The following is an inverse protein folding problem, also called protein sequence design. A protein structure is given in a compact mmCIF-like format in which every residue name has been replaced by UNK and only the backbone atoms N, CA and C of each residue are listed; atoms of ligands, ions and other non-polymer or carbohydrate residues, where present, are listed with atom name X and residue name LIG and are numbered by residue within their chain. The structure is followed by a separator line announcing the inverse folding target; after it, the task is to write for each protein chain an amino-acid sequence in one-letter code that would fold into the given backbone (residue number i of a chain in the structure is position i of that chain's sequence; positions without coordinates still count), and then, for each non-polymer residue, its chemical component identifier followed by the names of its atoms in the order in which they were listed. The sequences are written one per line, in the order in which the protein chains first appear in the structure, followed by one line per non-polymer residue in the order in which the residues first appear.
data_IF_182453357589
#
_entry.id   IF_182453357589
#
_cell.length_a   1.000
_cell.length_b   1.000
_cell.length_c   1.000
_cell.angle_alpha   90.00
_cell.angle_beta   90.00
_cell.angle_gamma   90.00
#
_symmetry.space_group_name_H-M   'P 1'
#
loop_
_entity.id
_entity.type
_entity.pdbx_description
1 polymer ?
#
# COMPACT_ATOMS: atom_id res chain seq x y z
N UNK A 1 -9.50 14.01 -1.54
CA UNK A 1 -10.40 12.79 -1.13
C UNK A 1 -11.80 13.31 -0.86
N UNK A 2 -12.23 14.45 -0.61
CA UNK A 2 -13.35 14.60 -0.03
C UNK A 2 -14.61 14.92 -1.30
N UNK A 3 -14.52 14.49 -2.17
CA UNK A 3 -15.50 14.55 -3.47
C UNK A 3 -15.56 13.18 -3.84
N UNK A 4 -15.21 12.23 -3.66
CA UNK A 4 -15.39 11.29 -4.23
C UNK A 4 -16.11 10.29 -2.94
N UNK A 5 -15.79 11.00 -1.94
CA UNK A 5 -16.81 10.28 -0.53
C UNK A 5 -18.12 10.92 -0.65
N UNK A 6 -18.63 11.82 -1.08
CA UNK A 6 -19.62 12.45 -1.67
C UNK A 6 -20.41 11.82 -2.91
N UNK A 7 -19.41 11.44 -3.67
CA UNK A 7 -20.05 10.42 -4.73
C UNK A 7 -20.21 9.26 -4.84
N UNK A 8 -19.61 8.35 -3.38
CA UNK A 8 -20.16 7.01 -3.14
C UNK A 8 -20.01 6.95 -1.64
N UNK A 9 -21.12 7.48 -0.69
CA UNK A 9 -21.34 7.76 0.71
C UNK A 9 -21.55 6.04 0.97
N UNK A 10 -22.23 5.52 0.47
CA UNK A 10 -22.39 3.97 0.80
C UNK A 10 -21.28 3.25 0.84
N UNK A 11 -20.34 3.32 -0.24
CA UNK A 11 -18.93 3.03 0.01
C UNK A 11 -17.90 2.70 0.89
N UNK A 12 -17.95 4.60 1.55
CA UNK A 12 -17.12 5.16 2.33
C UNK A 12 -17.82 4.53 3.57
N UNK A 13 -19.20 4.33 3.81
CA UNK A 13 -20.04 4.01 5.36
C UNK A 13 -19.27 1.75 5.32
N UNK A 14 -19.23 1.25 4.34
CA UNK A 14 -18.80 0.06 4.07
C UNK A 14 -17.01 0.16 4.35
N UNK A 15 -16.82 0.90 4.11
CA UNK A 15 -15.11 1.06 4.51
C UNK A 15 -14.57 1.29 5.46
N UNK A 16 -15.60 2.30 6.37
CA UNK A 16 -15.49 2.35 8.05
C UNK A 16 -16.01 1.25 8.76
N UNK A 17 -17.04 0.89 8.15
CA UNK A 17 -17.25 -0.50 8.77
C UNK A 17 -16.65 -2.08 9.03
N UNK A 18 -16.19 -2.48 7.48
CA UNK A 18 -15.49 -3.77 7.24
C UNK A 18 -14.04 -2.84 6.01
N UNK A 19 -13.37 -2.41 6.95
CA UNK A 19 -11.89 -1.85 6.16
C UNK A 19 -11.35 -3.10 5.24
N UNK A 20 -11.29 -4.38 6.37
CA UNK A 20 -10.09 -5.59 5.86
C UNK A 20 -10.86 -6.04 4.64
N UNK A 21 -12.50 -6.10 4.73
CA UNK A 21 -13.01 -6.96 3.52
C UNK A 21 -12.81 -6.08 2.24
N UNK A 22 -12.94 -4.45 2.17
CA UNK A 22 -12.81 -3.43 1.29
C UNK A 22 -11.39 -3.54 0.34
N UNK A 23 -10.25 -3.53 1.68
CA UNK A 23 -8.90 -3.73 1.23
C UNK A 23 -8.35 -5.06 0.06
N UNK A 24 -9.48 -6.26 0.71
CA UNK A 24 -9.03 -7.84 -0.50
C UNK A 24 -9.74 -7.65 -1.36
N UNK A 25 -11.07 -6.89 -1.65
CA UNK A 25 -11.69 -6.56 -2.68
C UNK A 25 -11.08 -6.05 -3.33
N UNK A 26 -10.22 -4.80 -3.23
CA UNK A 26 -9.39 -3.94 -3.63
C UNK A 26 -8.59 -4.82 -4.81
N UNK A 27 -7.61 -5.43 -3.54
CA UNK A 27 -6.80 -6.11 -4.04
C UNK A 27 -6.57 -7.08 -4.68
N UNK A 28 -7.71 -7.65 -4.75
CA UNK A 28 -8.33 -8.80 -5.80
C UNK A 28 -8.45 -8.40 -7.03
N UNK A 29 -9.33 -7.11 -7.39
CA UNK A 29 -9.42 -5.96 -8.93
C UNK A 29 -7.86 -5.74 -9.10
N UNK A 30 -6.70 -5.21 -8.27
CA UNK A 30 -5.86 -4.91 -8.59
C UNK A 30 -4.84 -6.06 -9.69
N UNK A 31 -4.69 -6.98 -8.83
CA UNK A 31 -3.60 -8.42 -8.97
C UNK A 31 -4.39 -8.76 -10.21
N UNK A 32 -6.13 -8.96 -10.50
CA UNK A 32 -6.82 -9.70 -11.78
C UNK A 32 -6.95 -11.25 -11.27
N UNK A 33 -7.34 -11.85 -12.17
CA UNK A 33 -7.81 -13.53 -12.06
C UNK A 33 -5.87 -14.38 -12.22
N UNK A 34 -5.18 -13.96 -12.89
CA UNK A 34 -3.64 -14.34 -12.71
C UNK A 34 -2.88 -13.85 -12.53
N UNK A 35 -2.56 -12.72 -11.45
CA UNK A 35 -1.57 -12.19 -10.72
C UNK A 35 -1.37 -13.17 -9.23
N UNK A 36 -0.07 -12.71 -9.18
CA UNK A 36 0.44 -13.42 -8.40
C UNK A 36 0.53 -12.50 -7.07
N UNK A 37 0.14 -13.21 -5.86
CA UNK A 37 -0.06 -12.24 -4.62
C UNK A 37 1.15 -12.23 -3.59
N UNK A 38 1.44 -10.85 -3.58
CA UNK A 38 2.43 -10.45 -2.43
C UNK A 38 2.28 -9.98 -1.28
N UNK A 39 2.84 -10.31 -0.41
CA UNK A 39 2.43 -9.81 1.00
C UNK A 39 2.67 -7.92 0.62
N UNK A 40 1.95 -6.74 0.92
CA UNK A 40 1.90 -5.54 1.11
C UNK A 40 2.70 -4.75 -0.55
N UNK A 41 2.07 -5.67 -1.25
CA UNK A 41 2.77 -5.30 -2.75
C UNK A 41 4.17 -6.01 -2.98
N UNK A 42 4.86 -6.25 -2.45
CA UNK A 42 6.32 -6.43 -2.33
C UNK A 42 6.86 -5.08 -1.99
N UNK A 43 6.01 -4.20 -1.23
CA UNK A 43 6.84 -2.65 -0.62
C UNK A 43 8.23 -3.22 0.75
N UNK A 44 6.96 -3.67 1.44
CA UNK A 44 7.94 -4.33 2.74
C UNK A 44 8.87 -5.91 2.10
N UNK A 45 10.23 -6.02 3.06
CA UNK A 45 10.48 -7.48 2.72
C UNK A 45 9.81 -8.28 4.19
N UNK A 46 9.09 -8.40 4.22
CA UNK A 46 8.05 -9.10 5.06
C UNK A 46 7.68 -10.42 5.13
N UNK A 47 8.01 -10.46 3.30
CA UNK A 47 7.52 -12.13 2.79
C UNK A 47 8.24 -12.18 1.53
N UNK A 48 9.69 -12.60 1.41
CA UNK A 48 10.16 -13.36 0.29
C UNK A 48 9.28 -14.38 -0.56
N UNK A 49 8.73 -15.32 -0.06
CA UNK A 49 8.12 -16.29 -0.76
C UNK A 49 6.52 -15.53 -1.01
N UNK A 50 6.18 -16.75 -2.01
CA UNK A 50 4.61 -16.96 -2.48
C UNK A 50 3.83 -16.69 -1.05
N UNK A 51 3.58 -16.31 -0.82
CA UNK A 51 2.52 -16.15 0.16
C UNK A 51 1.31 -16.57 -0.05
N UNK A 52 0.65 -17.63 0.69
CA UNK A 52 -0.67 -18.21 0.64
C UNK A 52 -1.94 -17.09 0.40
N UNK A 53 -3.02 -17.07 0.06
CA UNK A 53 -3.78 -16.95 -0.54
C UNK A 53 -5.09 -16.27 0.83
N UNK A 54 -4.48 -17.24 2.31
CA UNK A 54 -4.88 -16.59 3.75
C UNK A 54 -4.27 -15.20 3.91
N UNK A 55 -2.80 -15.18 3.81
CA UNK A 55 -2.06 -13.93 3.94
C UNK A 55 -2.42 -12.66 3.32
N UNK A 56 -3.43 -12.88 2.21
CA UNK A 56 -3.88 -11.79 2.13
C UNK A 56 -5.22 -10.64 3.00
N UNK A 57 -5.74 -11.50 3.94
CA UNK A 57 -6.63 -11.29 5.16
C UNK A 57 -5.80 -10.88 6.11
N UNK A 58 -5.16 -11.55 6.53
CA UNK A 58 -3.87 -11.53 7.36
C UNK A 58 -3.34 -10.29 7.37
N UNK A 59 -3.02 -9.48 5.87
CA UNK A 59 -2.51 -8.16 6.03
C UNK A 59 -3.59 -7.06 6.02
N UNK A 60 -4.41 -7.37 5.51
CA UNK A 60 -5.79 -6.90 5.45
C UNK A 60 -6.07 -6.54 7.29
N UNK A 61 -6.10 -7.96 7.98
CA UNK A 61 -6.30 -7.16 9.75
C UNK A 61 -5.51 -7.12 10.13
N UNK A 62 -3.87 -7.43 10.27
CA UNK A 62 -3.50 -6.65 11.07
C UNK A 62 -2.45 -5.80 10.49
N UNK A 63 -2.51 -5.58 9.17
CA UNK A 63 -1.52 -4.43 8.62
C UNK A 63 -2.93 -2.95 8.21
N UNK A 64 -3.90 -3.37 8.39
CA UNK A 64 -4.43 -2.42 7.31
C UNK A 64 -4.26 -1.22 6.99
N UNK A 65 -3.38 -0.52 7.56
CA UNK A 65 -2.87 0.95 7.57
C UNK A 65 -2.11 0.80 6.19
N UNK A 66 -0.98 -0.47 6.41
CA UNK A 66 -0.28 -0.82 5.53
C UNK A 66 -0.80 -1.18 4.32
N UNK A 67 -1.79 -2.06 4.48
CA UNK A 67 -2.71 -3.00 3.00
C UNK A 67 -2.71 -1.64 2.09
N UNK A 68 -3.67 -1.12 2.75
CA UNK A 68 -4.44 0.34 2.64
C UNK A 68 -3.78 1.22 1.30
N UNK A 69 -2.42 1.39 2.05
CA UNK A 69 -1.62 2.60 1.69
C UNK A 69 -0.86 2.01 0.07
N UNK A 70 -0.55 0.60 0.41
CA UNK A 70 -0.09 -0.16 -0.32
C UNK A 70 -0.73 -0.17 -1.59
N UNK A 71 -2.15 -0.48 -1.84
CA UNK A 71 -3.36 -0.37 -2.69
C UNK A 71 -3.29 1.21 -3.25
N UNK A 72 -3.46 2.41 -2.46
CA UNK A 72 -3.43 3.27 -2.73
C UNK A 72 -2.08 3.70 -4.09
N UNK A 73 -0.69 3.60 -3.53
CA UNK A 73 0.37 3.89 -3.71
C UNK A 73 0.24 3.25 -5.26
N UNK A 74 0.22 2.51 -5.51
CA UNK A 74 0.10 1.08 -6.83
C UNK A 74 -0.73 2.02 -7.49
N UNK A 75 -1.95 2.29 -7.51
CA UNK A 75 -3.22 2.69 -8.03
C UNK A 75 -2.44 4.56 -8.24
N UNK A 76 -1.91 5.40 -7.91
CA UNK A 76 -1.61 6.58 -7.98
C UNK A 76 -0.33 6.42 -8.78
N UNK A 77 0.72 5.72 -8.64
CA UNK A 77 1.85 5.23 -9.71
C UNK A 77 1.26 4.99 -11.21
N UNK A 78 0.55 4.10 -11.41
CA UNK A 78 -0.29 3.59 -13.02
C UNK A 78 -0.97 4.76 -13.19
N UNK A 79 -1.84 5.53 -12.44
CA UNK A 79 -2.53 6.54 -13.10
C UNK A 79 -1.62 7.81 -12.92
N UNK A 80 -0.35 8.01 -12.80
CA UNK A 80 0.60 8.92 -12.78
C UNK A 80 0.10 10.01 -11.89
N UNK A 81 -1.43 9.98 -10.98
CA UNK A 81 -1.97 10.93 -10.61
C UNK A 81 -0.66 11.41 -9.04
N UNK A 82 -0.45 12.67 -8.93
CA UNK A 82 0.23 12.93 -7.72
C UNK A 82 -1.30 13.20 -6.48
N UNK A 83 -0.64 12.85 -5.41
CA UNK A 83 -1.31 13.05 -4.22
C UNK A 83 -1.41 15.08 -3.78
N UNK A 84 -2.85 15.40 -3.54
CA UNK A 84 -3.54 16.43 -3.24
C UNK A 84 -2.80 16.70 -2.09
N UNK A 85 -2.56 17.74 -1.38
CA UNK A 85 -1.77 18.44 -0.44
C UNK A 85 -2.92 18.25 0.79
N UNK A 86 -4.48 18.59 0.04
CA UNK A 86 -4.83 18.44 1.65
C UNK A 86 -4.88 16.85 1.72
N UNK A 87 -4.58 16.00 0.88
CA UNK A 87 -4.81 14.13 1.28
C UNK A 87 -3.10 14.02 2.30
N UNK A 88 -2.44 14.47 2.23
CA UNK A 88 -1.11 14.80 2.52
C UNK A 88 -1.38 15.42 4.43
N UNK A 89 -2.02 16.41 4.72
CA UNK A 89 -2.73 17.06 5.70
C UNK A 89 -3.40 16.09 6.93
N UNK A 90 -4.05 15.14 6.30
CA UNK A 90 -5.22 14.19 6.49
C UNK A 90 -4.52 13.42 7.75
N UNK A 91 -3.48 12.78 6.40
CA UNK A 91 -3.20 11.54 6.83
C UNK A 91 -1.38 11.53 7.87
N UNK A 92 -1.10 13.37 7.99
CA UNK A 92 -0.39 13.17 8.53
C UNK A 92 -1.47 13.52 10.41
N UNK A 93 -2.08 14.42 10.33
CA UNK A 93 -2.86 14.70 11.29
C UNK A 93 -3.48 13.50 12.10
N UNK A 94 -4.33 12.32 11.38
CA UNK A 94 -4.36 10.95 11.51
C UNK A 94 -3.27 10.04 12.34
N UNK A 95 -2.39 10.18 11.89
CA UNK A 95 -0.99 9.54 12.04
C UNK A 95 -0.40 10.46 14.01
N UNK A 96 -0.40 11.80 13.88
CA UNK A 96 0.06 12.86 14.61
C UNK A 96 -1.24 12.09 16.33
N UNK A 97 -2.99 11.96 15.78
CA UNK A 97 -3.44 11.80 16.70
C UNK A 97 -3.24 10.25 17.45
N UNK A 98 -3.01 9.25 16.24
CA UNK A 98 -2.77 7.84 17.34
C UNK A 98 -1.10 7.89 17.61
N UNK A 99 -0.07 8.78 17.46
CA UNK A 99 0.82 8.85 18.48
C UNK A 99 1.04 9.73 19.91
N UNK A 100 -0.14 10.67 19.62
CA UNK A 100 -0.76 10.81 21.15
C UNK A 100 -1.10 10.24 21.95
N UNK A 101 -2.17 9.71 21.19
CA UNK A 101 -2.92 8.53 22.31
C UNK A 101 -2.35 7.61 22.41
N UNK A 102 -0.85 7.06 22.18
CA UNK A 102 0.07 6.46 23.05
C UNK A 102 1.25 6.90 23.90
N UNK A 103 1.43 8.30 23.58
CA UNK A 103 2.16 9.25 24.73
C UNK A 103 0.96 9.44 25.80
N UNK A 104 -0.34 10.18 25.55
CA UNK A 104 -1.51 10.39 26.69
C UNK A 104 -1.15 8.94 27.43
N UNK A 105 -1.70 8.00 26.39
CA UNK A 105 -1.36 6.60 27.74
C UNK A 105 -0.44 5.79 28.42
N UNK A 106 0.84 6.39 27.83
CA UNK A 106 1.90 6.51 28.52
C UNK A 106 2.38 6.97 29.74
N UNK A 107 1.93 8.54 29.45
CA UNK A 107 2.07 9.71 30.55
C UNK A 107 1.20 9.78 31.41
N UNK A 108 -0.09 9.52 31.63
CA UNK A 108 -1.18 9.54 32.46
C UNK A 108 -1.67 8.48 33.21
N UNK A 109 -2.40 8.36 34.51
CA UNK A 109 -2.50 7.59 35.22
C UNK A 109 -4.37 7.78 34.59
N UNK A 110 -4.52 8.70 34.52
CA UNK A 110 -5.94 8.62 34.43
C UNK A 110 -6.98 8.07 32.77
N UNK A 111 -6.84 6.68 33.46
CA UNK A 111 -7.88 5.61 31.94
C UNK A 111 -8.90 6.16 31.73
N UNK A 112 -9.70 6.97 31.77
CA UNK A 112 -10.79 7.46 31.20
C UNK A 112 -10.05 8.78 30.51
N UNK A 113 -9.44 9.20 30.41
CA UNK A 113 -8.54 10.34 29.11
C UNK A 113 -8.00 9.53 28.29
N UNK A 114 -7.22 8.60 28.69
CA UNK A 114 -6.20 7.63 27.64
C UNK A 114 -6.85 7.07 26.49
N UNK A 115 -8.49 6.24 27.06
CA UNK A 115 -9.35 5.78 26.97
C UNK A 115 -10.00 6.81 25.73
N UNK A 116 -10.78 8.04 25.56
CA UNK A 116 -11.08 9.02 25.26
C UNK A 116 -10.20 9.15 24.19
N UNK A 117 -9.56 9.43 24.20
CA UNK A 117 -7.88 9.75 23.12
C UNK A 117 -8.01 8.46 22.36
N UNK A 118 -7.83 7.52 22.54
CA UNK A 118 -7.63 6.60 21.78
C UNK A 118 -9.04 6.07 21.03
N UNK A 119 -10.27 6.68 21.32
CA UNK A 119 -10.77 5.48 20.36
C UNK A 119 -11.52 7.02 19.76
N UNK A 120 -11.17 8.62 19.69
CA UNK A 120 -11.01 9.42 18.65
C UNK A 120 -9.93 9.35 18.06
N UNK A 121 -8.96 8.79 18.16
CA UNK A 121 -7.57 8.55 17.43
C UNK A 121 -8.31 7.39 16.45
N UNK A 122 -8.52 6.06 16.82
CA UNK A 122 -9.01 5.08 15.94
C UNK A 122 -10.54 5.58 14.91
N UNK A 123 -11.24 5.94 16.05
CA UNK A 123 -12.33 6.91 14.61
C UNK A 123 -12.06 7.56 13.35
N UNK A 124 -10.74 8.58 13.77
CA UNK A 124 -10.00 8.94 12.88
C UNK A 124 -9.61 8.67 11.88
N UNK A 125 -8.69 7.73 12.44
CA UNK A 125 -8.01 6.94 11.38
C UNK A 125 -9.41 5.49 10.66
N UNK A 126 -9.97 5.46 10.83
CA UNK A 126 -10.78 4.79 10.11
C UNK A 126 -11.83 5.30 8.93
N UNK A 127 -11.81 7.09 9.55
CA UNK A 127 -12.64 7.73 8.88
C UNK A 127 -11.84 7.95 7.96
N UNK A 128 -10.45 8.23 8.01
CA UNK A 128 -9.27 8.36 6.97
C UNK A 128 -9.12 7.40 5.77
N UNK A 129 -8.99 5.99 6.43
CA UNK A 129 -8.60 4.67 6.24
C UNK A 129 -9.99 5.02 4.89
N UNK A 130 -11.24 5.15 5.49
CA UNK A 130 -12.67 4.51 4.55
C UNK A 130 -12.61 5.96 3.48
N UNK A 131 -11.96 6.96 3.25
CA UNK A 131 -11.90 7.90 2.31
C UNK A 131 -10.87 7.73 1.06
N UNK A 132 -9.59 7.13 2.05
CA UNK A 132 -8.28 6.90 1.15
C UNK A 132 -9.03 5.60 0.60
N UNK A 133 -9.42 4.84 0.97
CA UNK A 133 -10.32 3.33 0.17
C UNK A 133 -11.40 4.17 -1.31
N UNK A 134 -12.56 4.79 -0.61
CA UNK A 134 -13.19 5.25 -1.63
C UNK A 134 -12.58 5.95 -2.63
N UNK A 135 -11.77 6.64 -2.35
CA UNK A 135 -10.77 7.03 -3.68
C UNK A 135 -10.39 6.62 -4.52
N UNK A 136 -9.61 5.30 -3.75
CA UNK A 136 -9.08 4.38 -4.98
C UNK A 136 -10.17 3.71 -5.54
N UNK A 137 -11.21 3.40 -4.91
CA UNK A 137 -12.19 2.48 -5.74
C UNK A 137 -12.94 3.09 -6.85
N UNK A 138 -13.10 4.62 -6.32
CA UNK A 138 -13.85 5.41 -7.59
C UNK A 138 -12.71 6.05 -8.54
N UNK A 139 -11.28 5.66 -8.35
CA UNK A 139 -9.84 5.66 -9.32
C UNK A 139 -10.06 4.66 -10.42
N UNK A 140 -10.07 3.57 -9.64
CA UNK A 140 -10.45 2.31 -10.25
C UNK A 140 -11.63 2.00 -11.23
N UNK A 141 -12.31 2.77 -10.76
CA UNK A 141 -14.07 2.49 -11.73
C UNK A 141 -14.15 3.35 -12.72
N UNK A 142 -13.48 4.67 -12.30
CA UNK A 142 -13.67 5.60 -13.45
C UNK A 142 -12.33 5.72 -14.67
N UNK A 143 -11.65 4.85 -14.44
CA UNK A 143 -10.49 4.76 -15.56
C UNK A 143 -10.90 3.86 -16.32
N UNK A 144 -11.90 2.48 -15.79
CA UNK A 144 -12.01 1.10 -16.20
C UNK A 144 -10.82 0.14 -16.52
N UNK A 145 -10.13 0.55 -15.54
CA UNK A 145 -8.82 0.02 -15.55
C UNK A 145 -9.05 -1.59 -15.70
N UNK A 146 -8.47 -1.87 -17.00
CA UNK A 146 -9.35 -3.59 -17.33
C UNK A 146 -8.31 -4.51 -16.27
N UNK A 147 -9.16 -5.25 -15.85
CA UNK A 147 -8.28 -6.49 -15.19
C UNK A 147 -7.08 -7.67 -15.92
N UNK A 148 -6.02 -7.32 -16.08
CA UNK A 148 -5.20 -7.78 -16.30
C UNK A 148 -3.71 -7.24 -17.13
N UNK A 149 -4.13 -5.92 -17.44
CA UNK A 149 -3.33 -4.88 -17.92
C UNK A 149 -2.35 -3.97 -16.50
N UNK A 150 -1.99 -4.82 -15.75
CA UNK A 150 -1.15 -4.23 -14.02
C UNK A 150 0.05 -5.21 -14.42
N UNK A 151 1.52 -4.61 -14.65
CA UNK A 151 2.42 -5.36 -14.82
C UNK A 151 2.94 -6.17 -13.10
N UNK A 152 2.98 -7.77 -13.62
CA UNK A 152 3.27 -8.42 -12.84
C UNK A 152 3.81 -8.06 -11.59
N UNK A 153 3.61 -8.41 -10.34
CA UNK A 153 4.11 -7.74 -9.06
C UNK A 153 5.42 -8.40 -8.66
N UNK A 154 6.03 -7.17 -8.41
CA UNK A 154 7.64 -7.99 -8.46
C UNK A 154 8.66 -7.29 -9.05
N UNK A 155 8.07 -6.57 -10.26
CA UNK A 155 9.00 -5.99 -11.17
C UNK A 155 8.51 -5.00 -10.39
N UNK A 156 10.03 -3.63 -10.56
CA UNK A 156 9.83 -2.03 -9.60
C UNK A 156 8.87 -1.48 -10.58
N UNK A 157 8.20 -0.72 -9.58
CA UNK A 157 7.15 0.40 -10.78
C UNK A 157 8.36 0.92 -11.94
N UNK A 158 7.71 1.68 -12.58
CA UNK A 158 8.20 2.43 -13.68
C UNK A 158 9.14 3.53 -12.92
N UNK A 159 8.64 4.36 -12.23
CA UNK A 159 9.28 5.63 -11.32
C UNK A 159 10.58 4.86 -10.57
N UNK A 160 10.48 3.68 -9.65
CA UNK A 160 11.39 2.66 -9.19
C UNK A 160 12.52 2.71 -10.03
N UNK A 161 11.84 2.33 -11.36
CA UNK A 161 12.93 1.71 -12.13
C UNK A 161 14.25 2.98 -12.75
N UNK A 162 13.54 4.29 -13.06
CA UNK A 162 14.08 5.57 -13.26
C UNK A 162 14.93 6.30 -11.88
N UNK A 163 14.53 5.93 -10.72
CA UNK A 163 15.06 6.23 -9.35
C UNK A 163 16.55 4.58 -9.02
N UNK A 164 16.99 3.65 -9.80
CA UNK A 164 18.53 2.82 -9.87
C UNK A 164 19.52 3.93 -10.18
N UNK A 165 20.37 4.36 -9.58
CA UNK A 165 21.36 4.80 -10.30
C UNK A 165 22.58 3.89 -10.96
N UNK A 166 22.67 3.66 -12.54
CA UNK A 166 23.26 3.30 -13.52
C UNK A 166 24.20 1.94 -12.63
N UNK A 167 23.73 0.70 -12.49
CA UNK A 167 24.42 -0.22 -11.94
C UNK A 167 24.05 -1.37 -12.22
N UNK A 168 24.39 -1.78 -13.90
CA UNK A 168 24.32 -3.17 -14.09
C UNK A 168 24.41 -2.97 -15.81
N UNK A 169 25.53 -2.55 -16.36
CA UNK A 169 26.23 -2.35 -17.75
C UNK A 169 26.95 -3.78 -18.06
N UNK A 170 26.82 -4.70 -18.41
CA UNK A 170 28.46 -5.74 -18.92
C UNK A 170 28.13 -6.76 -17.91
N UNK A 171 27.28 -7.98 -18.59
CA UNK A 171 27.80 -9.28 -18.54
C UNK A 171 27.99 -9.85 -20.07
N UNK A 172 29.40 -10.28 -20.24
CA UNK A 172 29.91 -11.10 -21.40
C UNK A 172 31.19 -11.30 -21.33
N UNK A 173 31.34 -12.19 -20.25
CA UNK A 173 32.53 -13.05 -20.33
C UNK A 173 32.20 -14.75 -20.35
N UNK A 174 31.66 -14.97 -21.60
CA UNK A 174 31.79 -16.28 -21.65
C UNK A 174 32.78 -17.22 -21.49
N UNK A 175 33.07 -18.15 -21.11
CA UNK A 175 33.89 -19.11 -20.61
C UNK A 175 34.60 -19.92 -22.04
N UNK A 176 36.76 -19.85 -22.02
CA UNK A 176 37.17 -21.06 -23.00
C UNK A 176 38.58 -20.77 -22.07
N UNK A 177 38.94 -22.37 -21.58
CA UNK A 177 40.20 -22.34 -21.58
C UNK A 177 41.36 -21.76 -21.50
N UNK A 178 42.17 -22.53 -20.17
CA UNK A 178 43.69 -22.54 -20.00
C UNK A 178 43.90 -23.49 -21.15
N UNK A 179 45.49 -23.61 -21.31
CA UNK A 179 46.89 -23.71 -20.67
C UNK A 179 48.10 -22.90 -21.57
N UNK A 180 48.86 -22.63 -20.85
CA UNK A 180 51.03 -22.78 -21.47
C UNK A 180 51.17 -21.40 -21.48
N UNK A 181 52.20 -20.80 -21.17
CA UNK A 181 53.83 -21.34 -20.93
C UNK A 181 54.48 -20.60 -21.79
N UNK A 182 56.10 -20.27 -21.31
CA UNK A 182 56.76 -19.42 -22.18
C UNK A 182 57.24 -18.53 -22.42
N UNK A 183 58.09 -17.38 -21.61
CA UNK A 183 59.68 -17.70 -21.84
C UNK A 183 59.66 -16.54 -23.00
N UNK A 184 60.10 -15.25 -22.47
CA UNK A 184 61.74 -14.42 -23.17
C UNK A 184 61.48 -13.02 -22.66
#
# INVERSE_FOLDING_TARGET
MTKTCCASPGYCMLSCFCAPCVICHQRKKIIGEDGEYRCCLGFFPCCDYKCAPCCLFFEAFCCCGLAASANRIYVMQRLNIKTDPCDEYIICCSNVMMVLSCCIRCFTDNDRLANCCQYTADLLFCTTLACMQTQVNYEIKNNKLTQGEWPQLGKPLPIMEAAKPDAEEGKKEDEAEAPQVEMQ
#
